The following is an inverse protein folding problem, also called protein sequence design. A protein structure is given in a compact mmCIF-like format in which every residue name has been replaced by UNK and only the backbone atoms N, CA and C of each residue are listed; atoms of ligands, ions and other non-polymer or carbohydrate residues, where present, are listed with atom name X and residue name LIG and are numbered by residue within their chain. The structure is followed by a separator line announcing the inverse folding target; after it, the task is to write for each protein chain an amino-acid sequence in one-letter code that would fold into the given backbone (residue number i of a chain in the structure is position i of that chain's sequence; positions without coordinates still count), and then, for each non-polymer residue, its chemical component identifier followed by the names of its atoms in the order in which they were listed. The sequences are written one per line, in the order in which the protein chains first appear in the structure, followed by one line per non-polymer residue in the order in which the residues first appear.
data_IF_019408086725
#
_entry.id   IF_019408086725
#
_cell.length_a   1.000
_cell.length_b   1.000
_cell.length_c   1.000
_cell.angle_alpha   90.00
_cell.angle_beta   90.00
_cell.angle_gamma   90.00
#
_symmetry.space_group_name_H-M   'P 1'
#
loop_
_entity.id
_entity.type
_entity.pdbx_description
1 polymer ?
#
# COMPACT_ATOMS: atom_id res chain seq x y z
N UNK A 1 -23.86 8.48 29.49
CA UNK A 1 -22.97 8.74 28.21
C UNK A 1 -21.33 8.22 28.56
N UNK A 2 -20.55 7.15 28.11
CA UNK A 2 -19.25 6.97 28.30
C UNK A 2 -18.72 7.39 26.87
N UNK A 3 -18.10 8.41 26.44
CA UNK A 3 -17.21 8.86 25.85
C UNK A 3 -15.80 7.98 25.95
N UNK A 4 -15.70 6.86 24.28
CA UNK A 4 -14.45 6.26 24.25
C UNK A 4 -13.75 7.30 23.07
N UNK A 5 -12.14 7.42 23.28
CA UNK A 5 -11.87 8.17 22.72
C UNK A 5 -10.08 6.87 22.19
N UNK A 6 -10.48 7.06 20.69
CA UNK A 6 -9.40 6.31 20.79
C UNK A 6 -8.13 7.43 19.79
N UNK A 7 -7.35 7.07 20.83
CA UNK A 7 -5.49 7.81 20.45
C UNK A 7 -4.69 6.94 20.98
N UNK A 8 -3.70 6.53 20.19
CA UNK A 8 -2.81 5.65 20.25
C UNK A 8 -2.21 4.72 19.43
N UNK A 9 -1.48 3.66 19.26
CA UNK A 9 -0.72 2.80 18.37
C UNK A 9 -1.70 1.59 18.53
N UNK A 10 -1.03 0.89 17.75
CA UNK A 10 -2.29 -0.64 17.30
C UNK A 10 -2.60 -1.09 18.78
N UNK A 11 -1.63 -1.53 19.46
CA UNK A 11 -2.09 -1.99 21.27
C UNK A 11 -2.90 -1.35 21.77
N UNK A 12 -3.13 0.09 21.89
CA UNK A 12 -3.94 0.85 22.15
C UNK A 12 -4.97 0.66 22.06
N UNK A 13 -5.54 0.62 20.45
CA UNK A 13 -6.83 0.60 20.00
C UNK A 13 -7.19 -0.75 19.69
N UNK A 14 -6.64 -2.27 19.51
CA UNK A 14 -6.67 -3.02 20.14
C UNK A 14 -7.33 -3.02 21.51
N UNK A 15 -7.01 -2.77 22.65
CA UNK A 15 -7.03 -2.80 23.93
C UNK A 15 -8.75 -2.25 23.73
N UNK A 16 -8.55 -0.30 23.31
CA UNK A 16 -9.56 -0.34 23.41
C UNK A 16 -11.19 -0.85 22.68
N UNK A 17 -11.09 -1.58 21.41
CA UNK A 17 -11.75 -2.46 20.84
C UNK A 17 -12.27 -3.55 21.87
N UNK A 18 -11.50 -4.53 22.78
CA UNK A 18 -11.86 -5.20 23.45
C UNK A 18 -12.65 -4.60 25.12
N UNK A 19 -11.90 -3.51 25.15
CA UNK A 19 -13.11 -2.99 26.38
C UNK A 19 -14.25 -2.33 26.01
N UNK A 20 -14.25 -2.19 24.60
CA UNK A 20 -15.78 -1.33 23.80
C UNK A 20 -16.84 -3.31 23.93
N UNK A 21 -16.10 -4.16 23.67
CA UNK A 21 -16.69 -5.66 23.42
C UNK A 21 -17.31 -5.85 24.82
N UNK A 22 -16.11 -5.95 25.75
CA UNK A 22 -16.58 -6.14 27.21
C UNK A 22 -17.48 -5.34 28.01
N UNK A 23 -17.74 -3.52 27.49
CA UNK A 23 -19.13 -3.28 27.84
C UNK A 23 -20.33 -3.73 27.51
N UNK A 24 -20.28 -3.84 26.58
CA UNK A 24 -21.25 -4.13 25.30
C UNK A 24 -21.96 -5.84 25.47
N UNK A 25 -21.17 -6.31 25.41
CA UNK A 25 -21.40 -7.48 24.53
C UNK A 25 -22.71 -8.47 26.07
N UNK A 26 -22.45 -8.10 27.47
CA UNK A 26 -23.77 -8.61 28.38
C UNK A 26 -25.19 -7.51 28.22
N UNK A 27 -24.86 -6.62 28.10
CA UNK A 27 -26.11 -5.65 27.77
C UNK A 27 -26.84 -6.19 26.44
N UNK A 28 -26.30 -6.03 25.47
CA UNK A 28 -26.90 -6.49 24.01
C UNK A 28 -27.22 -7.87 24.46
N UNK A 29 -26.69 -8.89 24.80
CA UNK A 29 -27.02 -10.57 25.18
C UNK A 29 -28.61 -10.52 25.80
N UNK A 30 -28.77 -9.57 27.12
CA UNK A 30 -29.86 -9.54 28.04
C UNK A 30 -31.04 -8.43 27.17
N UNK A 31 -30.56 -8.08 26.47
CA UNK A 31 -31.42 -6.92 25.88
C UNK A 31 -33.06 -7.37 25.80
N UNK A 32 -33.19 -6.33 26.73
CA UNK A 32 -35.43 -7.21 26.98
C UNK A 32 -36.13 -6.30 25.72
N UNK A 33 -36.95 -7.33 25.73
CA UNK A 33 -38.07 -6.63 23.82
C UNK A 33 -38.28 -4.98 24.57
N UNK A 34 -38.20 -4.45 23.14
CA UNK A 34 -38.44 -2.98 22.78
C UNK A 34 -37.15 -1.90 23.62
N UNK A 35 -36.18 -2.31 24.05
CA UNK A 35 -34.86 -1.83 24.64
C UNK A 35 -33.84 -1.69 23.28
N UNK A 36 -33.13 -0.51 23.48
CA UNK A 36 -31.71 -0.15 22.81
C UNK A 36 -30.71 0.08 23.09
N UNK A 37 -29.32 0.08 22.44
CA UNK A 37 -28.28 0.47 22.98
C UNK A 37 -27.56 1.32 21.83
N UNK A 38 -27.92 2.92 21.75
CA UNK A 38 -27.06 3.80 20.97
C UNK A 38 -25.25 3.70 21.15
N UNK A 39 -25.02 3.85 20.21
CA UNK A 39 -23.64 4.24 20.01
C UNK A 39 -23.62 5.60 19.03
N UNK A 40 -23.13 6.35 19.51
CA UNK A 40 -22.31 7.83 18.65
C UNK A 40 -21.01 7.85 18.51
N UNK A 41 -20.92 7.09 17.19
CA UNK A 41 -19.49 7.36 16.92
C UNK A 41 -19.26 8.27 16.18
N UNK A 42 -18.08 9.22 16.48
CA UNK A 42 -17.46 10.12 15.74
C UNK A 42 -15.85 9.31 15.53
N UNK A 43 -16.13 9.35 13.97
CA UNK A 43 -14.62 9.01 13.13
C UNK A 43 -13.50 9.71 12.31
N UNK A 44 -12.58 10.04 12.30
CA UNK A 44 -12.02 10.81 11.13
C UNK A 44 -11.67 10.41 9.80
N UNK A 45 -12.33 10.16 9.01
CA UNK A 45 -12.45 10.38 7.66
C UNK A 45 -10.90 10.70 6.80
N UNK A 46 -10.10 11.28 7.38
CA UNK A 46 -8.78 11.56 7.28
C UNK A 46 -7.32 10.66 7.26
N UNK A 47 -8.17 9.61 8.06
CA UNK A 47 -7.27 8.91 8.50
C UNK A 47 -7.87 7.26 7.40
N UNK A 48 -6.99 6.56 6.54
CA UNK A 48 -7.28 5.83 5.43
C UNK A 48 -6.50 4.87 5.97
N UNK A 49 -6.00 4.44 6.89
CA UNK A 49 -5.56 3.11 7.64
C UNK A 49 -5.36 2.03 6.56
N UNK A 50 -4.17 1.56 5.51
CA UNK A 50 -4.02 0.67 4.83
C UNK A 50 -4.16 -0.63 5.72
N UNK A 51 -4.04 -1.80 5.61
CA UNK A 51 -3.38 -3.13 6.39
C UNK A 51 -2.19 -3.56 5.50
N UNK A 52 -1.33 -4.14 5.95
CA UNK A 52 -0.37 -5.11 5.60
C UNK A 52 -0.83 -5.96 4.50
N UNK A 53 -1.77 -6.43 4.05
CA UNK A 53 -2.31 -7.28 3.29
C UNK A 53 -2.50 -6.50 1.81
N UNK A 54 -3.23 -5.59 2.17
CA UNK A 54 -3.81 -4.37 0.99
C UNK A 54 -2.62 -3.68 0.00
N UNK A 55 -1.67 -3.60 1.01
CA UNK A 55 -0.08 -2.93 0.26
C UNK A 55 0.63 -3.54 -0.09
N UNK A 56 0.61 -5.03 0.40
CA UNK A 56 1.98 -6.13 -0.46
C UNK A 56 0.90 -6.23 -1.46
N UNK A 57 -0.58 -6.54 -1.75
CA UNK A 57 -1.23 -5.96 -3.11
C UNK A 57 -1.09 -4.89 -3.86
N UNK A 58 -0.91 -4.02 -3.57
CA UNK A 58 -0.37 -2.79 -4.61
C UNK A 58 0.99 -2.88 -4.88
N UNK A 59 1.98 -3.18 -3.63
CA UNK A 59 3.74 -3.29 -4.32
C UNK A 59 4.08 -4.58 -5.46
N UNK A 60 3.09 -5.51 -4.52
CA UNK A 60 3.03 -6.89 -5.91
C UNK A 60 2.56 -5.97 -7.59
N UNK A 61 1.72 -5.25 -7.35
CA UNK A 61 0.77 -4.91 -8.79
C UNK A 61 2.13 -3.65 -9.33
N UNK A 62 2.94 -2.36 -8.45
CA UNK A 62 3.83 -1.64 -8.64
C UNK A 62 5.40 -2.31 -9.11
N UNK A 63 5.42 -3.67 -8.39
CA UNK A 63 6.72 -4.14 -8.80
C UNK A 63 6.43 -5.08 -10.14
N UNK A 64 5.72 -5.60 -10.61
CA UNK A 64 5.35 -6.23 -11.71
C UNK A 64 5.13 -5.46 -12.80
N UNK A 65 4.55 -4.39 -13.20
CA UNK A 65 3.99 -3.24 -13.57
C UNK A 65 5.11 -3.11 -15.05
N UNK A 66 4.71 -3.30 -16.23
CA UNK A 66 5.68 -3.04 -16.85
C UNK A 66 5.52 -1.72 -17.44
N UNK A 67 6.97 -1.03 -17.43
CA UNK A 67 6.67 0.65 -17.56
C UNK A 67 7.26 1.09 -19.02
N UNK A 68 8.37 0.07 -19.39
CA UNK A 68 8.70 0.18 -20.69
C UNK A 68 8.48 -0.77 -21.61
N UNK A 69 7.73 -0.61 -22.33
CA UNK A 69 8.22 -2.47 -23.45
C UNK A 69 9.59 -2.52 -23.95
N UNK A 70 9.99 -3.74 -24.07
CA UNK A 70 11.59 -3.90 -24.90
C UNK A 70 10.83 -2.76 -25.92
N UNK A 71 12.33 -2.44 -26.65
CA UNK A 71 11.48 -2.26 -28.45
C UNK A 71 11.24 -3.49 -29.38
N UNK A 72 10.95 -3.18 -30.32
CA UNK A 72 10.29 -4.36 -31.59
C UNK A 72 10.24 -3.69 -32.69
N UNK A 73 10.85 -3.73 -33.84
CA UNK A 73 10.65 -3.22 -35.10
C UNK A 73 10.72 -2.31 -35.16
N UNK A 74 10.02 -1.57 -35.89
CA UNK A 74 9.51 -0.19 -35.57
C UNK A 74 8.81 0.63 -34.74
N UNK A 75 8.85 0.03 -33.55
CA UNK A 75 7.95 -0.18 -32.03
C UNK A 75 9.32 0.55 -30.74
N UNK A 76 9.57 1.82 -30.77
CA UNK A 76 10.37 2.32 -29.77
C UNK A 76 10.42 1.75 -28.61
N UNK A 77 11.08 1.46 -27.59
CA UNK A 77 10.82 0.97 -26.43
C UNK A 77 12.19 1.10 -25.76
N UNK A 78 12.74 -0.08 -24.26
CA UNK A 78 13.80 -0.32 -24.37
C UNK A 78 14.82 -0.92 -24.87
N UNK A 79 15.96 -0.33 -25.03
CA UNK A 79 17.52 -0.06 -26.09
C UNK A 79 18.30 -0.74 -24.93
N UNK A 80 19.58 -1.23 -25.44
CA UNK A 80 20.69 -1.67 -24.36
C UNK A 80 21.42 -0.31 -24.70
N UNK A 81 22.11 0.32 -23.50
CA UNK A 81 22.68 1.55 -23.77
C UNK A 81 24.67 1.33 -24.43
N UNK A 82 24.70 0.17 -24.32
CA UNK A 82 25.69 0.04 -25.55
C UNK A 82 26.31 -0.47 -26.85
N UNK A 83 24.67 -0.05 -27.26
CA UNK A 83 24.55 0.12 -28.42
C UNK A 83 25.86 0.40 -29.47
N UNK A 84 26.94 0.35 -29.77
CA UNK A 84 28.20 0.31 -30.32
C UNK A 84 28.28 0.74 -31.85
N UNK A 85 26.97 1.36 -32.11
CA UNK A 85 27.34 2.29 -33.34
C UNK A 85 25.79 3.05 -33.39
N UNK A 86 25.98 4.28 -34.12
CA UNK A 86 24.75 5.24 -33.71
C UNK A 86 23.64 4.53 -34.95
N UNK A 87 23.87 3.43 -35.30
CA UNK A 87 22.82 2.96 -36.25
C UNK A 87 22.37 2.13 -36.16
N UNK A 88 22.44 1.60 -35.10
CA UNK A 88 22.19 0.09 -34.54
C UNK A 88 21.73 -0.45 -33.43
N UNK A 89 20.18 0.68 -33.24
CA UNK A 89 19.86 0.32 -31.40
C UNK A 89 19.57 -0.98 -31.22
N UNK A 90 20.07 -1.85 -29.75
CA UNK A 90 19.59 -3.10 -30.23
C UNK A 90 18.84 -3.41 -28.85
N UNK A 91 17.43 -3.70 -29.26
CA UNK A 91 16.27 -3.95 -27.87
C UNK A 91 17.20 -4.85 -26.60
N UNK A 92 16.05 -4.12 -25.54
CA UNK A 92 16.44 -4.64 -24.19
C UNK A 92 16.16 -6.37 -24.22
N UNK A 93 16.71 -6.86 -23.35
CA UNK A 93 16.70 -8.42 -23.46
C UNK A 93 15.15 -8.54 -22.69
N UNK A 94 14.73 -7.79 -21.91
CA UNK A 94 13.27 -7.65 -21.22
C UNK A 94 12.46 -6.40 -21.19
N UNK A 95 11.49 -6.32 -20.60
CA UNK A 95 10.67 -5.06 -20.43
C UNK A 95 11.27 -4.65 -19.20
N UNK A 96 11.23 -3.23 -19.13
CA UNK A 96 11.35 -2.76 -18.17
C UNK A 96 10.03 -2.60 -17.13
N UNK A 97 10.45 -3.32 -15.79
CA UNK A 97 9.33 -3.34 -14.57
C UNK A 97 9.54 -2.19 -13.78
N UNK A 98 8.47 -1.88 -13.03
CA UNK A 98 8.42 -0.96 -11.97
C UNK A 98 10.12 -1.21 -11.05
N UNK A 99 10.11 -3.16 -10.71
CA UNK A 99 11.01 -3.62 -9.55
C UNK A 99 12.36 -2.97 -10.36
N UNK A 100 12.68 -2.96 -11.32
CA UNK A 100 13.90 -2.20 -12.17
C UNK A 100 14.28 -0.24 -11.79
N UNK A 101 13.15 0.05 -11.82
CA UNK A 101 13.04 1.46 -11.21
C UNK A 101 12.88 2.06 -9.80
N UNK A 102 12.82 1.30 -9.14
CA UNK A 102 12.06 1.75 -7.54
C UNK A 102 12.56 0.34 -6.56
N UNK A 103 12.93 0.42 -5.63
CA UNK A 103 12.51 -0.62 -4.36
C UNK A 103 11.25 0.04 -3.92
N UNK A 104 10.56 -1.09 -3.06
CA UNK A 104 9.18 -0.80 -2.83
C UNK A 104 9.48 -1.24 -1.33
N UNK A 105 8.56 -1.15 -0.30
CA UNK A 105 8.58 -1.43 0.92
C UNK A 105 7.58 -1.30 2.08
N UNK A 106 6.70 -1.91 2.74
CA UNK A 106 5.49 -1.91 3.09
C UNK A 106 6.12 -2.68 5.00
N UNK A 107 5.84 -1.15 5.58
CA UNK A 107 5.91 -0.75 7.13
C UNK A 107 5.30 -0.46 7.82
N UNK A 108 5.31 -0.53 9.07
CA UNK A 108 4.06 -0.09 9.96
C UNK A 108 4.22 1.71 9.89
N UNK A 109 3.39 2.04 9.95
CA UNK A 109 3.60 3.98 10.24
C UNK A 109 3.03 4.04 11.43
N UNK A 110 3.91 4.75 11.97
CA UNK A 110 4.64 4.89 13.45
C UNK A 110 3.43 6.31 13.42
N UNK A 111 3.44 6.84 12.71
CA UNK A 111 2.53 8.24 12.83
C UNK A 111 0.80 8.31 12.76
N UNK A 112 0.36 7.85 11.82
CA UNK A 112 -0.86 7.63 11.90
C UNK A 112 -1.68 6.15 11.89
N UNK A 113 -0.73 5.24 11.92
CA UNK A 113 -1.34 3.85 12.50
C UNK A 113 -1.22 2.82 11.18
N UNK A 114 -1.21 1.87 11.31
CA UNK A 114 -1.91 0.80 10.08
C UNK A 114 -0.39 0.42 9.46
N UNK A 115 -0.21 0.11 8.58
CA UNK A 115 0.66 0.47 7.64
C UNK A 115 1.09 1.44 6.06
N UNK A 116 2.50 1.66 5.61
CA UNK A 116 2.59 2.57 4.76
C UNK A 116 3.05 2.17 4.05
N UNK A 117 3.36 1.97 2.41
CA UNK A 117 4.18 1.66 1.42
C UNK A 117 5.09 3.03 0.92
N UNK A 118 6.22 2.56 1.09
CA UNK A 118 7.81 3.81 0.90
C UNK A 118 8.20 3.54 -0.90
N UNK A 119 8.11 4.05 -1.65
CA UNK A 119 8.80 3.85 -2.99
C UNK A 119 10.57 4.43 -2.74
N UNK A 120 11.61 3.75 -3.11
CA UNK A 120 13.03 4.83 -3.32
C UNK A 120 13.24 4.26 -4.73
N UNK A 121 13.56 5.45 -5.57
CA UNK A 121 13.65 5.56 -6.76
C UNK A 121 15.53 4.53 -6.89
N UNK A 122 15.15 3.93 -7.86
CA UNK A 122 16.66 3.57 -8.85
C UNK A 122 17.35 4.12 -9.56
N UNK A 123 19.12 4.10 -9.88
CA UNK A 123 19.47 4.61 -11.22
C UNK A 123 19.40 3.46 -11.58
N UNK A 124 19.22 3.44 -13.33
CA UNK A 124 19.65 2.28 -14.26
C UNK A 124 20.18 2.65 -15.41
N UNK A 125 21.48 2.56 -15.74
CA UNK A 125 22.23 3.35 -16.69
C UNK A 125 22.34 1.97 -17.92
N UNK A 126 21.89 0.80 -17.95
CA UNK A 126 22.21 -0.18 -19.28
C UNK A 126 21.24 -0.23 -19.69
N UNK A 127 19.98 0.51 -19.90
CA UNK A 127 19.15 0.68 -20.65
C UNK A 127 18.87 2.80 -21.37
N UNK A 128 18.22 2.55 -22.14
CA UNK A 128 17.84 3.58 -22.81
C UNK A 128 16.06 3.28 -23.49
N UNK A 129 15.42 4.77 -23.88
CA UNK A 129 14.31 4.56 -24.66
C UNK A 129 14.77 5.18 -26.04
N UNK A 130 14.64 4.25 -26.97
CA UNK A 130 15.06 4.20 -28.34
C UNK A 130 14.00 3.23 -29.55
#
# INVERSE_FOLDING_TARGET
VSTVTVTGDQDARDKIADDFNNTVEGKLDSLGDGKYVDFEISYNKGIEEYTKTELENYKKLLDNKVVIPKASGVNAGAVKEKSGSADEAEAADNDIKGSDLYNTTVEADTTNGGYKLSITAKTISDVKYG
#
